data_IF_489055101227
#
_entry.id   IF_489055101227
#
_cell.length_a   1.000
_cell.length_b   1.000
_cell.length_c   1.000
_cell.angle_alpha   90.00
_cell.angle_beta   90.00
_cell.angle_gamma   90.00
#
_symmetry.space_group_name_H-M   'P 1'
#
loop_
_entity.id
_entity.type
_entity.pdbx_description
1 polymer ?
#
# COMPACT_ATOMS: atom_id res chain seq x y z
N UNK A 1 21.24 -0.32 -18.08
CA UNK A 1 21.89 -1.32 -16.65
C UNK A 1 20.87 -2.43 -16.39
N UNK A 2 21.38 -3.57 -16.26
CA UNK A 2 20.78 -4.93 -15.42
C UNK A 2 20.52 -4.92 -14.38
N UNK A 3 19.26 -4.49 -13.83
CA UNK A 3 19.29 -4.70 -12.40
C UNK A 3 18.74 -6.31 -12.26
N UNK A 4 19.51 -7.32 -11.31
CA UNK A 4 19.12 -8.55 -11.02
C UNK A 4 18.00 -9.33 -10.09
N UNK A 5 18.09 -7.86 -8.91
CA UNK A 5 17.05 -8.25 -7.91
C UNK A 5 16.04 -7.98 -8.44
N UNK A 6 15.93 -6.94 -9.37
CA UNK A 6 14.33 -6.33 -9.66
C UNK A 6 13.69 -7.37 -10.76
N UNK A 7 14.44 -8.06 -11.67
CA UNK A 7 14.52 -9.17 -12.75
C UNK A 7 14.24 -10.40 -11.72
N UNK A 8 14.49 -10.85 -10.62
CA UNK A 8 14.50 -12.41 -9.49
C UNK A 8 12.77 -11.77 -8.97
N UNK A 9 12.97 -10.76 -8.73
CA UNK A 9 11.49 -10.49 -7.77
C UNK A 9 10.28 -10.76 -9.04
N UNK A 10 10.41 -9.76 -9.94
CA UNK A 10 9.35 -10.33 -10.89
C UNK A 10 8.70 -11.25 -11.25
N UNK A 11 10.33 -12.25 -11.51
CA UNK A 11 10.35 -13.82 -11.60
C UNK A 11 9.30 -14.54 -10.53
N UNK A 12 9.93 -14.11 -9.28
CA UNK A 12 8.82 -14.48 -8.07
C UNK A 12 7.49 -14.64 -8.20
N UNK A 13 7.25 -13.34 -8.32
CA UNK A 13 5.96 -12.68 -8.43
C UNK A 13 4.77 -13.57 -9.40
N UNK A 14 5.40 -13.58 -10.78
CA UNK A 14 5.13 -14.19 -12.12
C UNK A 14 5.00 -15.69 -11.72
N UNK A 15 5.92 -16.44 -11.46
CA UNK A 15 5.45 -17.38 -10.79
C UNK A 15 4.20 -17.87 -9.80
N UNK A 16 4.93 -17.25 -9.03
CA UNK A 16 3.68 -16.96 -8.11
C UNK A 16 1.71 -17.18 -8.25
N UNK A 17 2.09 -15.90 -9.78
CA UNK A 17 0.84 -15.95 -10.39
C UNK A 17 0.01 -16.76 -10.85
N UNK A 18 0.83 -17.49 -11.65
CA UNK A 18 0.83 -18.58 -12.33
C UNK A 18 0.32 -20.09 -11.19
N UNK A 19 -0.07 -19.99 -10.37
CA UNK A 19 -0.47 -21.05 -9.47
C UNK A 19 -1.94 -20.41 -8.38
N UNK A 20 -1.31 -19.21 -8.40
CA UNK A 20 -2.60 -18.64 -7.30
C UNK A 20 -2.93 -17.00 -7.20
N UNK A 21 -3.81 -16.92 -6.96
CA UNK A 21 -4.86 -15.18 -7.03
C UNK A 21 -3.86 -14.85 -6.14
N UNK A 22 -2.77 -13.44 -6.62
CA UNK A 22 -2.26 -12.51 -5.58
C UNK A 22 -3.26 -10.86 -5.53
N UNK A 23 -3.94 -10.81 -4.63
CA UNK A 23 -4.74 -10.27 -4.14
C UNK A 23 -4.35 -9.27 -3.47
N UNK A 24 -2.95 -9.11 -2.92
CA UNK A 24 -2.54 -7.43 -2.20
C UNK A 24 -0.80 -7.53 -2.50
N UNK A 25 -0.39 -6.57 -3.23
CA UNK A 25 1.08 -6.07 -3.13
C UNK A 25 1.55 -4.75 -2.11
N UNK A 26 2.18 -5.43 -1.51
CA UNK A 26 3.12 -3.76 -1.11
C UNK A 26 4.50 -3.77 -1.35
N UNK A 27 4.77 -2.81 -1.59
CA UNK A 27 6.34 -2.28 -2.12
C UNK A 27 6.68 -0.89 -0.75
N UNK A 28 7.67 -1.42 -0.23
CA UNK A 28 7.86 -1.34 1.41
C UNK A 28 9.58 -0.57 0.91
N UNK A 29 9.17 1.04 1.72
CA UNK A 29 9.58 1.86 1.44
C UNK A 29 9.93 2.93 2.70
N UNK A 30 10.96 3.43 2.84
CA UNK A 30 11.45 4.51 3.67
C UNK A 30 11.32 5.88 3.31
N UNK A 31 10.57 7.34 4.08
CA UNK A 31 10.84 8.66 3.38
C UNK A 31 10.74 9.32 4.01
N UNK A 32 12.04 9.85 3.63
CA UNK A 32 13.17 11.03 4.72
C UNK A 32 12.58 12.06 4.94
N UNK A 33 11.18 12.67 4.35
CA UNK A 33 11.19 13.59 4.13
C UNK A 33 9.47 13.92 3.73
N UNK A 34 8.82 13.19 4.85
CA UNK A 34 6.93 13.53 4.42
C UNK A 34 6.53 14.21 5.77
N UNK A 35 6.19 15.30 5.93
CA UNK A 35 5.79 15.59 7.57
C UNK A 35 3.90 15.25 7.03
N UNK A 36 3.85 14.36 6.70
CA UNK A 36 2.36 13.81 6.64
C UNK A 36 2.51 12.60 7.63
N UNK A 37 3.48 11.88 8.00
CA UNK A 37 3.76 10.77 8.58
C UNK A 37 3.64 9.43 7.51
N UNK A 38 3.27 8.53 7.84
CA UNK A 38 3.31 7.13 7.15
C UNK A 38 1.98 7.18 6.11
N UNK A 39 2.85 6.40 4.80
CA UNK A 39 1.19 6.69 3.69
C UNK A 39 1.27 5.84 3.14
N UNK A 40 0.46 5.40 1.78
CA UNK A 40 0.69 4.57 0.82
C UNK A 40 0.18 4.77 -0.47
N UNK A 41 0.37 5.04 -1.15
CA UNK A 41 0.17 4.98 -2.55
C UNK A 41 -0.08 3.96 -4.00
N UNK A 42 -1.23 4.34 -4.12
CA UNK A 42 -1.96 2.50 -5.46
C UNK A 42 -2.06 3.37 -6.78
N UNK A 43 -2.03 2.34 -7.70
CA UNK A 43 -2.30 2.26 -9.12
C UNK A 43 -3.53 1.76 -9.77
N UNK A 44 -4.53 2.48 -10.24
CA UNK A 44 -5.35 1.87 -11.42
C UNK A 44 -5.59 2.65 -12.72
N UNK A 45 -6.80 1.83 -13.52
CA UNK A 45 -6.69 2.46 -14.93
C UNK A 45 -7.71 3.75 -14.62
N UNK A 46 -6.98 4.83 -15.91
CA UNK A 46 -7.36 5.92 -15.88
C UNK A 46 -8.71 6.43 -15.57
N UNK A 47 -9.39 5.14 -15.56
CA UNK A 47 -11.12 5.40 -15.78
C UNK A 47 -11.60 5.37 -14.48
N UNK A 48 -10.39 4.39 -13.49
CA UNK A 48 -11.30 4.05 -11.72
C UNK A 48 -10.60 5.10 -11.15
N UNK A 49 -9.94 5.79 -11.67
CA UNK A 49 -9.48 7.15 -10.39
C UNK A 49 -10.40 7.88 -9.79
N UNK A 50 -11.09 7.77 -8.92
CA UNK A 50 -11.86 8.70 -8.31
C UNK A 50 -12.78 7.34 -7.53
N UNK A 51 -13.22 6.23 -8.48
CA UNK A 51 -14.21 5.36 -8.26
C UNK A 51 -13.48 4.34 -6.76
N UNK A 52 -13.91 5.36 -5.74
CA UNK A 52 -13.98 4.84 -4.07
C UNK A 52 -14.72 3.72 -3.44
N UNK A 53 -15.48 3.15 -4.62
CA UNK A 53 -15.96 1.78 -4.03
C UNK A 53 -14.87 0.15 -4.56
N UNK A 54 -13.97 0.61 -5.26
CA UNK A 54 -12.82 -0.28 -5.87
C UNK A 54 -11.73 -0.35 -4.36
N UNK A 55 -11.49 -1.91 -4.23
CA UNK A 55 -11.30 -2.59 -3.50
C UNK A 55 -9.91 -1.35 -3.04
N UNK A 56 -8.88 -0.69 -4.46
CA UNK A 56 -7.59 0.10 -3.86
C UNK A 56 -7.87 0.96 -3.16
N UNK A 57 -9.03 1.80 -2.69
CA UNK A 57 -9.31 2.83 -1.85
C UNK A 57 -10.03 2.26 -0.83
N UNK A 58 -10.25 0.86 -0.54
CA UNK A 58 -10.69 0.27 0.90
C UNK A 58 -9.51 -0.22 1.26
N UNK A 59 -8.53 -0.87 1.40
CA UNK A 59 -7.45 -1.35 2.40
C UNK A 59 -6.70 -0.59 3.16
N UNK A 60 -6.12 1.15 2.26
CA UNK A 60 -5.54 1.99 2.82
C UNK A 60 -6.84 2.33 3.75
N UNK A 61 -7.88 2.66 4.03
CA UNK A 61 -9.01 3.07 5.10
C UNK A 61 -8.63 2.21 6.01
N UNK A 62 -8.58 0.86 6.07
CA UNK A 62 -8.40 -0.38 7.31
C UNK A 62 -7.08 0.19 7.58
N UNK A 63 -5.60 -0.03 6.97
CA UNK A 63 -4.87 0.30 7.76
C UNK A 63 -4.63 1.71 8.60
N UNK A 64 -5.67 3.04 8.04
CA UNK A 64 -5.55 3.83 8.88
C UNK A 64 -6.33 4.07 9.77
N UNK A 65 -7.32 3.35 10.35
CA UNK A 65 -8.31 2.72 11.08
C UNK A 65 -7.30 2.22 12.06
N UNK A 66 -6.94 1.25 12.03
CA UNK A 66 -5.95 0.47 12.77
C UNK A 66 -4.80 1.38 13.29
N UNK A 67 -4.29 1.94 12.72
CA UNK A 67 -3.24 3.12 13.13
C UNK A 67 -3.66 3.74 13.76
N UNK A 68 -4.96 4.33 13.52
CA UNK A 68 -5.97 5.00 14.99
C UNK A 68 -6.26 4.98 15.89
N UNK A 69 -6.06 3.34 15.67
CA UNK A 69 -6.28 2.54 17.22
C UNK A 69 -5.25 2.39 17.76
N UNK A 70 -4.33 1.81 17.05
CA UNK A 70 -2.90 1.83 17.76
C UNK A 70 -1.54 2.80 18.38
N UNK A 71 -2.02 3.95 17.90
CA UNK A 71 -1.78 5.29 18.37
C UNK A 71 -2.56 6.31 19.44
N UNK A 72 -3.79 5.34 19.80
CA UNK A 72 -4.30 6.32 20.78
C UNK A 72 -4.95 7.41 19.87
N UNK A 73 -5.12 7.50 18.85
CA UNK A 73 -5.80 8.86 18.28
C UNK A 73 -4.32 9.82 17.43
N UNK A 74 -3.28 9.31 17.49
CA UNK A 74 -2.57 10.10 16.61
C UNK A 74 -2.43 9.98 15.36
N UNK A 75 -1.87 10.53 14.68
CA UNK A 75 -2.16 10.92 13.05
C UNK A 75 -0.99 9.94 12.69
N UNK A 76 -0.54 9.02 12.94
CA UNK A 76 0.79 8.28 12.61
C UNK A 76 0.57 7.45 11.19
N UNK A 77 -0.55 7.50 10.44
CA UNK A 77 -0.94 7.18 8.99
C UNK A 77 -1.91 8.01 8.80
N UNK A 78 -1.55 8.67 7.02
CA UNK A 78 -1.86 9.27 6.49
C UNK A 78 -2.69 8.86 5.03
N UNK A 79 -4.32 8.36 4.79
CA UNK A 79 -4.43 8.45 3.34
C UNK A 79 -5.27 9.48 2.61
N UNK A 80 -5.08 9.39 1.40
CA UNK A 80 -5.72 10.62 1.33
C UNK A 80 -5.84 9.76 -0.60
N UNK A 81 -7.50 10.29 -1.27
CA UNK A 81 -7.83 9.54 -2.25
C UNK A 81 -7.34 9.81 -3.45
N UNK A 82 -6.34 10.87 -3.38
CA UNK A 82 -5.50 11.55 -4.82
C UNK A 82 -4.07 10.65 -4.46
N UNK A 83 -3.70 9.65 -3.63
CA UNK A 83 -2.90 9.13 -3.72
C UNK A 83 -2.80 7.50 -4.30
N UNK A 84 -4.13 7.73 -5.34
CA UNK A 84 -4.53 6.61 -6.15
C UNK A 84 -4.18 7.28 -7.50
N UNK A 85 -3.56 6.50 -8.43
CA UNK A 85 -3.42 7.72 -9.60
C UNK A 85 -3.13 6.57 -10.37
N UNK A 86 -3.57 7.05 -11.65
CA UNK A 86 -3.86 6.44 -13.08
C UNK A 86 -2.32 5.64 -13.29
N UNK A 87 -2.46 4.99 -13.94
CA UNK A 87 -1.00 4.08 -14.67
C UNK A 87 -0.77 4.70 -15.88
N UNK A 88 -1.23 5.54 -16.33
CA UNK A 88 -1.10 6.61 -17.45
C UNK A 88 -0.26 7.21 -17.24
N UNK A 89 -0.02 7.75 -16.01
CA UNK A 89 0.58 9.38 -15.86
C UNK A 89 2.26 8.99 -15.09
N UNK A 90 2.60 8.00 -14.86
CA UNK A 90 3.53 6.97 -14.37
C UNK A 90 5.03 5.98 -15.66
N UNK A 91 5.73 6.70 -14.74
CA UNK A 91 6.91 5.66 -15.65
C UNK A 91 7.08 4.37 -14.71
N UNK A 92 7.06 3.18 -15.97
CA UNK A 92 6.59 1.75 -15.91
C UNK A 92 7.83 1.65 -15.37
N UNK A 93 9.05 1.58 -14.35
CA UNK A 93 9.67 1.56 -13.52
C UNK A 93 9.16 1.48 -12.01
N UNK A 94 8.20 1.64 -11.47
CA UNK A 94 7.41 2.02 -10.24
C UNK A 94 6.53 0.01 -10.08
N UNK A 95 7.70 -0.37 -9.07
CA UNK A 95 6.80 -1.86 -8.90
C UNK A 95 5.34 -1.78 -8.37
N UNK A 96 4.79 -1.31 -7.83
CA UNK A 96 3.20 -1.11 -8.09
C UNK A 96 2.58 -1.07 -9.35
N UNK A 97 3.13 -0.26 -10.73
CA UNK A 97 2.40 0.28 -11.71
C UNK A 97 2.45 -0.79 -12.67
N UNK A 98 3.64 -1.66 -12.84
CA UNK A 98 4.41 -2.61 -13.04
C UNK A 98 3.11 -3.81 -12.69
N UNK A 99 2.78 -4.14 -11.26
CA UNK A 99 2.21 -5.20 -11.09
C UNK A 99 0.66 -5.05 -11.41
N UNK A 100 -0.12 -3.88 -10.98
CA UNK A 100 -1.01 -3.30 -11.59
C UNK A 100 -1.56 -3.44 -13.06
N UNK A 101 -0.75 -3.14 -14.26
CA UNK A 101 -0.95 -2.36 -15.22
C UNK A 101 -0.47 -4.28 -16.08
N UNK A 102 0.27 -5.43 -15.67
CA UNK A 102 0.94 -6.28 -16.29
C UNK A 102 0.23 -7.38 -15.82
N UNK A 103 0.06 -7.35 -14.07
CA UNK A 103 -0.45 -8.49 -13.85
C UNK A 103 -1.88 -8.49 -13.22
N UNK A 104 -2.66 -7.06 -13.43
CA UNK A 104 -4.06 -6.74 -13.39
C UNK A 104 -4.25 -7.48 -11.50
N UNK A 105 -3.48 -7.30 -10.54
CA UNK A 105 -2.86 -7.16 -9.57
C UNK A 105 -3.88 -5.58 -8.64
N UNK A 106 -5.13 -5.72 -8.22
CA UNK A 106 -5.70 -4.12 -8.08
C UNK A 106 -5.39 -3.89 -7.18
N UNK A 107 -4.51 -4.67 -6.10
CA UNK A 107 -4.44 -3.92 -4.68
C UNK A 107 -2.70 -3.90 -4.46
N UNK A 108 -2.06 -3.26 -5.63
CA UNK A 108 -0.70 -2.80 -4.97
C UNK A 108 -0.16 -1.03 -4.95
N UNK A 109 0.10 -1.36 -3.72
CA UNK A 109 0.21 0.15 -2.99
C UNK A 109 1.98 -0.10 -3.16
N UNK A 110 2.59 1.02 -2.81
CA UNK A 110 3.58 1.52 -2.79
C UNK A 110 3.70 2.25 -0.82
N UNK A 111 4.31 1.52 0.27
CA UNK A 111 3.96 2.16 1.33
C UNK A 111 5.45 3.01 1.85
N UNK A 112 5.09 4.07 2.44
CA UNK A 112 6.29 5.07 2.29
C UNK A 112 6.43 5.11 4.41
N UNK A 113 7.31 4.59 4.80
CA UNK A 113 7.15 4.67 6.08
C UNK A 113 8.28 5.99 6.51
N UNK A 114 7.54 6.87 7.14
CA UNK A 114 8.21 8.47 7.57
C UNK A 114 9.08 8.41 8.97
N UNK A 115 9.87 9.00 9.12
CA UNK A 115 10.46 9.34 9.81
C UNK A 115 9.95 10.53 10.93
N UNK A 116 9.15 11.26 11.00
CA UNK A 116 7.99 12.04 11.45
C UNK A 116 6.91 12.31 10.75
N UNK A 117 5.69 12.72 11.59
CA UNK A 117 4.61 13.27 10.95
C UNK A 117 4.35 14.72 11.24
N UNK A 118 2.84 14.75 10.84
CA UNK A 118 3.67 16.62 10.94
C UNK A 118 3.13 17.29 12.89
N UNK A 119 2.73 16.29 13.20
CA UNK A 119 2.82 17.11 15.04
C UNK A 119 4.39 16.81 15.31
N UNK A 120 5.51 16.83 14.39
CA UNK A 120 7.04 16.67 14.76
C UNK A 120 7.21 15.38 15.66
N UNK A 121 5.98 14.67 15.72
CA UNK A 121 6.61 12.90 16.54
C UNK A 121 7.45 12.47 15.72
N UNK A 122 8.55 11.94 16.18
CA UNK A 122 10.00 10.96 15.81
C UNK A 122 9.13 9.63 16.46
N UNK A 123 9.33 8.96 14.74
CA UNK A 123 9.11 7.74 14.98
C UNK A 123 9.56 6.81 15.55
N UNK A 124 9.68 5.73 16.71
CA UNK A 124 10.60 5.47 17.17
C UNK A 124 10.16 3.43 16.90
N UNK A 125 11.04 3.16 16.65
CA UNK A 125 10.65 1.08 16.45
C UNK A 125 9.56 1.03 16.75
N UNK A 126 8.98 1.47 17.95
CA UNK A 126 7.81 0.90 18.31
C UNK A 126 6.80 1.35 17.38
N UNK A 127 6.88 2.54 16.79
CA UNK A 127 5.67 3.08 15.87
C UNK A 127 5.85 2.27 14.66
N UNK A 128 6.90 2.04 14.15
CA UNK A 128 7.07 0.98 12.85
C UNK A 128 6.73 -0.14 13.13
N UNK A 129 6.98 -1.14 14.57
CA UNK A 129 6.09 -2.16 15.03
C UNK A 129 4.40 -2.31 14.42
N UNK A 130 4.10 -1.18 15.29
CA UNK A 130 2.73 -0.83 15.42
C UNK A 130 1.95 -1.00 14.03
N UNK A 131 3.00 0.00 12.88
CA UNK A 131 2.41 0.45 11.77
C UNK A 131 2.26 -1.38 11.30
N UNK A 132 3.47 -2.22 11.31
CA UNK A 132 3.74 -3.26 10.81
C UNK A 132 2.44 -4.20 11.06
N UNK A 133 1.71 -3.50 12.28
CA UNK A 133 0.41 -4.84 13.06
C UNK A 133 -0.86 -4.41 12.38
N UNK A 134 -1.03 -2.90 12.17
CA UNK A 134 -1.65 -2.19 12.00
C UNK A 134 -1.76 -2.60 10.32
N UNK A 135 -0.83 -2.98 9.84
CA UNK A 135 -0.94 -3.34 7.84
C UNK A 135 -1.60 -5.05 8.04
N UNK A 136 -0.74 -5.08 8.94
CA UNK A 136 -1.61 -7.12 8.89
C UNK A 136 -2.77 -7.20 9.54
N UNK A 137 -3.40 -6.56 10.44
CA UNK A 137 -5.06 -6.65 10.96
C UNK A 137 -5.43 -5.69 9.82
N UNK A 138 -5.27 -4.96 8.92
CA UNK A 138 -6.43 -4.40 8.04
C UNK A 138 -6.01 -5.44 6.87
N UNK A 139 -5.14 -6.25 6.34
CA UNK A 139 -5.46 -7.45 5.40
C UNK A 139 -6.23 -8.29 5.84
N UNK A 140 -6.46 -8.86 7.39
CA UNK A 140 -7.11 -9.67 7.76
C UNK A 140 -8.76 -9.11 7.21
N UNK A 141 -9.08 -7.76 8.03
CA UNK A 141 -10.05 -7.13 7.79
C UNK A 141 -10.30 -7.36 5.75
N UNK A 142 -9.45 -7.09 5.11
CA UNK A 142 -9.69 -6.97 3.92
C UNK A 142 -9.93 -8.36 3.16
N UNK A 143 -9.75 -9.20 3.74
CA UNK A 143 -9.74 -10.52 3.53
C UNK A 143 -11.50 -11.07 4.17
N UNK A 144 -11.52 -10.69 5.25
CA UNK A 144 -13.27 -10.88 5.78
C UNK A 144 -13.98 -10.17 4.73
N UNK A 145 -13.96 -9.09 4.17
CA UNK A 145 -14.63 -8.32 3.45
C UNK A 145 -15.06 -8.41 1.94
N UNK A 146 -14.36 -8.88 1.68
CA UNK A 146 -14.14 -10.18 0.20
C UNK A 146 -14.71 -11.29 0.55
N UNK A 147 -14.87 -12.03 1.41
CA UNK A 147 -15.12 -13.40 1.61
C UNK A 147 -16.79 -13.27 2.20
N UNK A 148 -17.02 -12.46 2.84
CA UNK A 148 -18.61 -12.05 3.31
C UNK A 148 -18.51 -12.94 4.53
N UNK A 149 -17.89 -13.34 5.24
CA UNK A 149 -17.78 -14.18 6.58
C UNK A 149 -18.54 -13.25 7.33
N UNK A 150 -19.63 -13.54 7.17
CA UNK A 150 -20.94 -12.53 7.89
C UNK A 150 -22.13 -13.17 8.93
#
# INVERSE_FOLDING_TARGET
KQHPTIYAAKRVVKKLAESREITLLLDLHGHYNSNLGHFMYGYTNENNVGDTSLPIYQFPRYVESECQKAANGQNVFVHKEEFVRSNSNRKAGVGPVFFSAEQGIENAFTVESCMHNCDNHQFTPLDYYNFGRAICNAMFKTFESTFEIG
#
